data_IF_008170532588
#
_entry.id   IF_008170532588
#
_cell.length_a   1.000
_cell.length_b   1.000
_cell.length_c   1.000
_cell.angle_alpha   90.00
_cell.angle_beta   90.00
_cell.angle_gamma   90.00
#
_symmetry.space_group_name_H-M   'P 1'
#
loop_
_entity.id
_entity.type
_entity.pdbx_description
1 polymer ?
#
# COMPACT_ATOMS: atom_id res chain seq x y z
N UNK A 1 25.24 -12.51 -12.76
CA UNK A 1 24.41 -13.68 -12.36
C UNK A 1 23.48 -13.55 -12.41
N UNK A 2 22.81 -14.53 -13.57
CA UNK A 2 21.75 -14.42 -14.07
C UNK A 2 20.17 -15.29 -13.13
N UNK A 3 19.21 -14.59 -13.26
CA UNK A 3 18.00 -15.29 -12.22
C UNK A 3 16.66 -15.24 -13.25
N UNK A 4 15.99 -16.35 -13.11
CA UNK A 4 14.63 -16.60 -14.49
C UNK A 4 13.61 -15.93 -13.03
N UNK A 5 13.60 -15.81 -11.99
CA UNK A 5 12.89 -15.55 -10.70
C UNK A 5 13.56 -14.80 -9.72
N UNK A 6 12.91 -13.51 -9.39
CA UNK A 6 13.07 -12.68 -8.29
C UNK A 6 12.57 -11.90 -7.63
N UNK A 7 11.73 -12.54 -6.75
CA UNK A 7 11.12 -11.89 -5.60
C UNK A 7 11.52 -11.75 -4.34
N UNK A 8 10.37 -10.93 -3.28
CA UNK A 8 10.42 -11.41 -2.05
C UNK A 8 9.50 -11.86 -1.80
N UNK A 9 9.41 -12.81 -0.73
CA UNK A 9 8.38 -13.71 -0.74
C UNK A 9 7.71 -13.74 0.72
N UNK A 10 6.85 -14.54 1.38
CA UNK A 10 6.58 -14.29 2.63
C UNK A 10 7.99 -15.13 3.45
N UNK A 11 7.69 -14.33 4.57
CA UNK A 11 9.18 -14.41 5.81
C UNK A 11 10.04 -13.45 5.70
N UNK A 12 10.00 -12.72 4.41
CA UNK A 12 10.73 -11.23 4.06
C UNK A 12 12.61 -12.36 3.63
N UNK A 13 12.32 -13.04 2.81
CA UNK A 13 12.85 -13.90 2.14
C UNK A 13 13.66 -13.67 0.98
N UNK A 14 14.57 -13.61 0.24
CA UNK A 14 14.28 -13.26 -1.05
C UNK A 14 14.70 -14.45 -1.87
N UNK A 15 13.89 -15.06 -2.81
CA UNK A 15 14.07 -15.84 -3.48
C UNK A 15 14.44 -15.71 -5.26
N UNK A 16 15.55 -16.54 -5.28
CA UNK A 16 16.01 -16.60 -7.02
C UNK A 16 15.66 -17.55 -7.54
N UNK A 17 15.82 -17.87 -8.91
CA UNK A 17 15.76 -18.89 -9.10
C UNK A 17 16.51 -19.26 -10.09
N UNK A 18 17.49 -19.37 -9.68
CA UNK A 18 19.00 -19.29 -10.60
C UNK A 18 19.52 -20.03 -12.39
N UNK A 19 19.48 -19.15 -13.28
CA UNK A 19 19.81 -19.68 -14.69
C UNK A 19 20.79 -20.75 -14.43
N UNK A 20 22.26 -20.62 -13.70
CA UNK A 20 23.40 -20.70 -13.80
C UNK A 20 23.49 -21.81 -12.51
N UNK A 21 22.85 -22.31 -12.06
CA UNK A 21 23.14 -23.11 -10.62
C UNK A 21 25.22 -22.51 -10.09
N UNK A 22 25.58 -22.49 -8.93
CA UNK A 22 26.61 -22.80 -8.32
C UNK A 22 26.50 -24.00 -6.73
N UNK A 23 27.34 -24.75 -7.21
CA UNK A 23 27.73 -24.94 -5.96
C UNK A 23 28.67 -24.60 -4.73
N UNK A 24 28.39 -25.19 -3.64
CA UNK A 24 29.05 -24.19 -2.83
C UNK A 24 28.43 -23.04 -1.81
N UNK A 25 29.30 -22.58 -1.12
CA UNK A 25 29.20 -21.42 -0.21
C UNK A 25 29.03 -19.87 -0.96
N UNK A 26 27.51 -19.34 -1.24
CA UNK A 26 27.25 -18.66 -1.95
C UNK A 26 26.61 -17.43 -0.56
N UNK A 27 26.77 -16.02 -1.19
CA UNK A 27 26.14 -15.19 -0.43
C UNK A 27 25.72 -14.19 -1.48
N UNK A 28 24.74 -13.32 -0.82
CA UNK A 28 23.92 -12.19 -1.60
C UNK A 28 24.46 -11.30 -0.72
N UNK A 29 25.20 -10.00 -1.61
CA UNK A 29 25.57 -8.84 -0.87
C UNK A 29 24.82 -7.46 -1.13
N UNK A 30 24.13 -7.38 -0.35
CA UNK A 30 23.66 -5.48 -0.56
C UNK A 30 23.96 -4.56 -0.52
N UNK A 31 24.46 -4.01 -1.85
CA UNK A 31 25.18 -2.64 -1.70
C UNK A 31 24.73 -1.58 -1.62
N UNK A 32 24.36 -0.97 -0.93
CA UNK A 32 23.99 0.43 -0.76
C UNK A 32 23.59 1.64 -1.80
N UNK A 33 22.71 2.05 -2.43
CA UNK A 33 22.53 3.11 -3.34
C UNK A 33 22.10 4.20 -2.91
N UNK A 34 22.23 5.60 -3.74
CA UNK A 34 21.85 6.48 -4.05
C UNK A 34 22.39 7.18 -2.02
N UNK A 35 21.48 7.89 -1.64
CA UNK A 35 21.97 8.54 -0.58
C UNK A 35 22.23 7.74 0.74
N UNK A 36 21.91 6.33 0.52
CA UNK A 36 22.28 5.64 1.79
C UNK A 36 24.30 5.14 1.21
N UNK A 37 24.80 5.25 0.17
CA UNK A 37 25.46 4.97 -0.45
C UNK A 37 27.11 5.22 0.86
N UNK A 38 27.00 6.33 1.03
CA UNK A 38 28.17 6.53 2.03
C UNK A 38 27.65 6.55 3.41
N UNK A 39 26.65 6.01 3.94
CA UNK A 39 25.79 6.55 5.09
C UNK A 39 26.10 4.85 5.81
N UNK A 40 25.86 4.01 4.71
CA UNK A 40 25.56 2.35 5.47
C UNK A 40 26.66 1.80 4.64
N UNK A 41 26.96 0.61 5.32
CA UNK A 41 27.85 -0.42 5.50
C UNK A 41 27.17 -1.49 4.64
N UNK A 42 27.90 -2.04 3.54
CA UNK A 42 27.28 -3.27 2.64
C UNK A 42 26.91 -4.65 3.92
N UNK A 43 25.16 -5.22 3.09
CA UNK A 43 24.91 -6.12 3.96
C UNK A 43 25.59 -7.31 3.59
N UNK A 44 25.95 -8.43 4.16
CA UNK A 44 26.53 -9.81 3.17
C UNK A 44 25.15 -10.88 3.80
N UNK A 45 24.42 -11.88 3.17
CA UNK A 45 23.72 -12.40 3.69
C UNK A 45 23.82 -14.24 3.28
N UNK A 46 23.81 -15.11 4.13
CA UNK A 46 24.19 -16.39 3.52
C UNK A 46 22.81 -16.48 2.45
N UNK A 47 23.19 -17.67 1.83
CA UNK A 47 22.42 -18.03 1.00
C UNK A 47 22.06 -19.84 1.03
N UNK A 48 20.93 -20.26 1.46
CA UNK A 48 20.72 -21.68 1.04
C UNK A 48 20.45 -21.48 -0.67
N UNK A 49 21.27 -22.61 -1.02
CA UNK A 49 21.21 -22.77 -2.84
C UNK A 49 20.66 -25.04 -2.33
N UNK A 50 19.46 -24.89 -3.34
CA UNK A 50 19.14 -25.83 -3.90
C UNK A 50 18.63 -26.09 -4.89
N UNK A 51 19.69 -27.00 -6.14
CA UNK A 51 19.35 -26.78 -7.33
C UNK A 51 19.60 -25.54 -8.39
N UNK A 52 18.22 -25.18 -9.07
CA UNK A 52 18.27 -24.17 -9.13
C UNK A 52 17.54 -22.87 -8.38
N UNK A 53 17.29 -23.06 -6.84
CA UNK A 53 16.54 -22.24 -5.96
C UNK A 53 17.36 -21.74 -5.20
N UNK A 54 17.55 -20.31 -5.02
CA UNK A 54 18.19 -19.90 -4.20
C UNK A 54 17.21 -19.24 -3.03
N UNK A 55 17.67 -18.86 -1.70
CA UNK A 55 16.84 -18.18 -0.87
C UNK A 55 18.16 -17.34 0.33
N UNK A 56 17.72 -16.11 0.46
CA UNK A 56 18.26 -15.55 1.67
C UNK A 56 17.06 -15.11 2.44
N UNK A 57 17.76 -14.70 3.81
CA UNK A 57 16.66 -14.00 4.68
C UNK A 57 16.95 -12.45 5.15
N UNK A 58 16.29 -11.66 4.44
CA UNK A 58 15.89 -10.55 4.96
C UNK A 58 15.75 -9.86 6.46
N UNK A 59 15.03 -10.30 6.96
CA UNK A 59 14.09 -9.88 7.90
C UNK A 59 15.21 -9.53 9.27
N UNK A 60 16.05 -10.82 9.43
CA UNK A 60 16.85 -10.66 10.36
C UNK A 60 18.15 -9.49 10.95
N UNK A 61 18.55 -9.25 9.39
CA UNK A 61 19.80 -8.70 9.37
C UNK A 61 19.89 -7.24 9.53
N UNK A 62 18.83 -6.20 10.08
CA UNK A 62 18.65 -5.33 9.81
C UNK A 62 19.05 -3.97 9.26
N UNK A 63 18.63 -4.33 7.99
CA UNK A 63 18.50 -3.29 6.46
C UNK A 63 17.94 -2.17 6.88
N UNK A 64 19.02 -1.26 6.64
CA UNK A 64 17.77 -0.03 6.59
C UNK A 64 17.12 0.46 5.35
N UNK A 65 16.06 1.53 5.71
CA UNK A 65 15.55 1.62 4.91
C UNK A 65 16.34 2.63 3.89
N UNK A 66 15.81 2.02 2.35
CA UNK A 66 16.46 2.98 1.00
C UNK A 66 16.28 1.71 0.03
N UNK A 67 17.00 2.06 -0.80
CA UNK A 67 17.28 1.14 -1.93
C UNK A 67 18.99 0.77 -2.02
N UNK A 68 19.01 -0.88 -2.09
CA UNK A 68 20.11 -1.96 -2.25
C UNK A 68 20.49 -2.49 -3.37
N UNK A 69 21.46 -2.39 -4.56
CA UNK A 69 21.65 -3.29 -5.43
C UNK A 69 22.44 -4.53 -4.92
N UNK A 70 21.68 -5.49 -5.70
CA UNK A 70 22.00 -7.29 -5.53
C UNK A 70 22.90 -7.34 -6.02
N UNK A 71 23.89 -8.21 -4.88
CA UNK A 71 25.29 -8.80 -5.73
C UNK A 71 25.36 -10.57 -5.35
N UNK A 72 25.28 -11.52 -6.23
CA UNK A 72 25.78 -12.65 -5.97
C UNK A 72 27.32 -12.54 -5.97
N UNK A 73 27.45 -13.30 -4.76
CA UNK A 73 29.34 -13.88 -4.21
C UNK A 73 29.00 -15.24 -4.79
N UNK A 74 29.94 -15.96 -5.93
CA UNK A 74 30.23 -17.49 -5.66
C UNK A 74 31.21 -18.11 -5.35
N UNK A 75 31.50 -19.02 -5.32
CA UNK A 75 33.19 -19.74 -4.40
C UNK A 75 34.45 -18.96 -5.33
N UNK A 76 34.00 -18.15 -6.11
CA UNK A 76 35.37 -17.91 -6.69
C UNK A 76 35.37 -16.17 -6.09
N UNK A 77 34.62 -15.90 -4.94
CA UNK A 77 34.48 -15.11 -4.57
C UNK A 77 34.32 -13.39 -5.30
N UNK A 78 34.11 -13.38 -6.39
CA UNK A 78 33.65 -12.57 -7.41
C UNK A 78 32.57 -12.12 -7.08
N UNK A 79 31.99 -10.40 -7.02
CA UNK A 79 30.88 -10.25 -6.73
C UNK A 79 30.29 -9.60 -8.20
N UNK A 80 29.34 -10.06 -8.44
CA UNK A 80 28.62 -10.33 -9.81
C UNK A 80 27.25 -9.62 -9.36
N UNK A 81 26.68 -8.52 -10.11
CA UNK A 81 25.19 -8.15 -10.05
C UNK A 81 24.58 -9.17 -10.40
N UNK A 82 23.17 -9.84 -9.83
CA UNK A 82 21.95 -10.58 -10.29
C UNK A 82 21.28 -9.47 -10.99
N UNK A 83 20.91 -9.98 -12.61
CA UNK A 83 20.44 -10.23 -13.82
C UNK A 83 19.09 -10.51 -13.70
N UNK A 84 17.91 -9.82 -14.06
CA UNK A 84 16.68 -10.81 -13.88
C UNK A 84 15.78 -10.18 -15.24
N UNK A 85 15.05 -10.71 -15.75
CA UNK A 85 13.71 -9.94 -16.66
C UNK A 85 12.46 -10.30 -16.23
N UNK A 86 12.29 -10.74 -14.56
CA UNK A 86 11.02 -10.94 -13.51
C UNK A 86 10.78 -9.47 -13.23
N UNK A 87 9.38 -9.46 -13.38
CA UNK A 87 8.74 -7.80 -13.06
C UNK A 87 9.25 -7.81 -11.73
N UNK A 88 9.42 -8.59 -10.76
CA UNK A 88 9.86 -9.19 -9.63
C UNK A 88 8.39 -8.35 -8.91
N UNK A 89 7.52 -8.55 -9.57
CA UNK A 89 6.10 -8.84 -8.74
C UNK A 89 4.96 -10.08 -8.85
N UNK A 90 4.28 -10.33 -7.56
CA UNK A 90 3.34 -11.65 -7.50
C UNK A 90 2.40 -10.63 -6.20
N UNK A 91 1.24 -10.72 -7.39
CA UNK A 91 0.16 -10.12 -6.23
C UNK A 91 -0.13 -10.66 -5.09
N UNK A 92 -0.06 -12.04 -5.38
CA UNK A 92 -0.30 -13.19 -4.13
C UNK A 92 0.54 -13.02 -2.93
N UNK A 93 1.53 -13.13 -3.02
CA UNK A 93 2.96 -13.37 -2.47
C UNK A 93 2.79 -11.26 -1.71
N UNK A 94 2.23 -10.56 -2.39
CA UNK A 94 2.38 -9.04 -2.02
C UNK A 94 0.94 -9.28 -0.71
N UNK A 95 -0.47 -9.91 -1.36
CA UNK A 95 -0.74 -9.54 -0.77
C UNK A 95 -0.88 -10.71 1.09
N UNK A 96 0.22 -11.98 1.30
CA UNK A 96 0.36 -12.89 1.70
C UNK A 96 1.69 -11.68 2.80
N UNK A 97 2.50 -10.99 2.11
CA UNK A 97 3.21 -10.42 2.63
C UNK A 97 2.08 -9.06 3.64
N UNK A 98 1.46 -8.86 2.76
CA UNK A 98 0.48 -7.43 3.90
C UNK A 98 -0.12 -7.94 5.01
N UNK A 99 -0.76 -9.15 4.94
CA UNK A 99 -1.37 -9.61 6.07
C UNK A 99 -0.66 -10.55 7.61
N UNK A 100 0.64 -9.89 7.23
CA UNK A 100 1.65 -10.06 8.26
C UNK A 100 2.00 -8.86 9.41
N UNK A 101 2.04 -8.85 10.60
CA UNK A 101 2.71 -7.70 11.01
C UNK A 101 4.18 -7.39 10.73
N UNK A 102 4.00 -6.24 10.33
CA UNK A 102 5.49 -5.90 9.92
C UNK A 102 5.53 -4.40 10.19
N UNK A 103 7.05 -3.80 10.73
CA UNK A 103 7.35 -2.34 10.38
C UNK A 103 8.03 -1.71 9.28
N UNK A 104 8.78 -3.39 8.40
CA UNK A 104 9.28 -2.98 7.08
C UNK A 104 8.51 -3.79 6.00
N UNK A 105 8.99 -2.89 4.94
CA UNK A 105 8.17 -3.84 3.94
C UNK A 105 9.88 -4.06 3.22
N UNK A 106 9.81 -5.26 2.31
CA UNK A 106 11.04 -5.42 1.19
C UNK A 106 10.47 -5.96 -0.11
N UNK A 107 10.92 -5.27 -0.83
CA UNK A 107 10.40 -5.32 -2.13
C UNK A 107 11.70 -5.37 -3.44
N UNK A 108 11.42 -6.55 -3.99
CA UNK A 108 12.39 -6.86 -5.38
C UNK A 108 11.83 -5.96 -6.38
N UNK A 109 12.76 -5.55 -6.68
CA UNK A 109 12.65 -4.07 -7.91
C UNK A 109 13.53 -4.53 -9.09
N UNK A 110 13.21 -4.22 -10.25
CA UNK A 110 13.73 -4.65 -11.30
C UNK A 110 14.36 -2.66 -11.87
N UNK A 111 15.60 -2.96 -12.18
CA UNK A 111 15.65 -1.41 -12.93
C UNK A 111 15.77 -1.83 -14.48
N UNK A 112 15.82 -0.71 -15.14
CA UNK A 112 15.46 -0.92 -17.00
C UNK A 112 16.77 -1.81 -17.57
N UNK A 113 18.17 -1.60 -16.98
CA UNK A 113 19.11 -2.15 -17.29
C UNK A 113 19.12 -3.57 -16.33
N UNK A 114 18.17 -4.52 -16.43
CA UNK A 114 17.64 -5.80 -15.56
C UNK A 114 18.55 -5.83 -14.38
N UNK A 115 18.57 -4.99 -13.75
CA UNK A 115 19.47 -5.35 -12.68
C UNK A 115 18.79 -5.65 -11.43
N UNK A 116 18.66 -6.52 -10.03
CA UNK A 116 18.19 -6.45 -9.32
C UNK A 116 18.30 -5.53 -8.22
N UNK A 117 17.17 -5.03 -7.43
CA UNK A 117 17.58 -4.17 -6.48
C UNK A 117 16.59 -4.75 -5.15
N UNK A 118 16.74 -4.58 -3.78
CA UNK A 118 15.81 -4.48 -2.79
C UNK A 118 15.74 -3.28 -2.57
N UNK A 119 14.37 -2.54 -2.70
CA UNK A 119 14.11 -1.49 -1.42
C UNK A 119 13.00 -1.66 -0.19
N UNK A 120 13.81 -1.44 0.87
CA UNK A 120 13.33 -1.76 1.86
C UNK A 120 12.69 0.11 2.98
N UNK A 121 11.16 0.23 3.42
CA UNK A 121 10.75 0.81 3.19
C UNK A 121 10.52 0.70 4.74
N UNK A 122 10.04 1.72 5.91
CA UNK A 122 9.44 1.87 6.99
C UNK A 122 7.88 1.57 6.22
N UNK A 123 7.10 0.82 7.16
CA UNK A 123 5.67 0.99 6.93
C UNK A 123 4.72 0.80 8.29
N UNK A 124 3.70 1.27 8.15
CA UNK A 124 2.60 1.62 9.02
C UNK A 124 1.08 0.78 9.41
N UNK A 125 0.91 -0.19 10.01
CA UNK A 125 -0.27 -0.72 10.09
C UNK A 125 -1.38 0.26 9.37
N UNK A 126 -2.47 -0.16 8.58
CA UNK A 126 -3.50 0.35 7.81
C UNK A 126 -4.22 -0.87 6.84
N UNK A 127 -5.68 -0.56 6.86
CA UNK A 127 -6.80 -0.91 6.48
C UNK A 127 -6.47 -0.98 4.43
N UNK A 128 -6.18 -2.42 3.88
CA UNK A 128 -6.09 -1.98 2.95
C UNK A 128 -7.35 -2.42 1.88
N UNK A 129 -7.89 -1.33 1.08
CA UNK A 129 -9.06 -1.58 0.57
C UNK A 129 -8.80 -2.30 -0.81
N UNK A 130 -10.35 -3.29 -1.09
CA UNK A 130 -9.58 -4.32 -2.02
C UNK A 130 -10.71 -3.90 -2.84
N UNK A 131 -12.04 -3.31 -2.44
CA UNK A 131 -13.38 -2.96 -3.52
C UNK A 131 -14.27 -1.95 -2.90
N UNK A 132 -14.81 -1.31 -3.42
CA UNK A 132 -15.61 0.17 -2.66
C UNK A 132 -16.41 -0.13 -4.47
N UNK A 133 -17.85 -0.66 -3.72
CA UNK A 133 -19.09 -0.56 -4.55
C UNK A 133 -19.79 0.75 -4.01
N UNK A 134 -19.93 1.88 -5.44
CA UNK A 134 -21.14 2.92 -4.70
C UNK A 134 -22.66 2.07 -5.43
N UNK A 135 -23.39 2.93 -4.56
CA UNK A 135 -24.67 2.72 -4.89
C UNK A 135 -25.96 4.13 -3.87
N UNK A 136 -27.32 4.03 -4.46
CA UNK A 136 -28.07 5.20 -4.47
C UNK A 136 -28.04 5.89 -3.06
N UNK A 137 -27.63 5.33 -1.69
CA UNK A 137 -27.65 5.77 -0.42
C UNK A 137 -26.51 5.49 0.69
N UNK A 138 -25.66 4.67 -0.23
CA UNK A 138 -24.77 4.15 0.48
C UNK A 138 -23.09 4.09 -0.54
N UNK A 139 -22.11 3.74 0.10
CA UNK A 139 -20.64 3.50 -0.22
C UNK A 139 -19.92 2.33 0.44
N UNK A 140 -20.09 0.98 -0.11
CA UNK A 140 -19.96 -0.71 0.42
C UNK A 140 -18.18 -0.77 0.24
N UNK A 141 -17.65 -0.81 1.40
CA UNK A 141 -16.04 -1.29 1.10
C UNK A 141 -15.79 -2.17 1.65
N UNK A 142 -14.87 -3.25 0.71
CA UNK A 142 -14.38 -4.23 1.76
C UNK A 142 -12.83 -4.08 1.35
N UNK A 143 -12.07 -4.96 2.10
CA UNK A 143 -10.72 -4.56 2.02
C UNK A 143 -10.11 -5.93 3.20
N UNK A 144 -8.97 -5.79 3.83
CA UNK A 144 -7.99 -6.34 5.07
C UNK A 144 -7.49 -5.48 5.28
N UNK A 145 -6.70 -6.10 6.52
CA UNK A 145 -6.32 -5.62 7.92
C UNK A 145 -4.59 -5.83 6.88
N UNK A 146 -3.85 -4.72 6.91
CA UNK A 146 -2.45 -5.18 6.36
C UNK A 146 -1.46 -3.98 7.50
N UNK A 147 0.07 -4.95 7.53
CA UNK A 147 0.71 -4.85 8.36
C UNK A 147 0.89 -5.26 10.17
N UNK A 148 -0.21 -5.46 10.49
CA UNK A 148 -0.92 -5.64 11.12
C UNK A 148 -1.93 -7.72 11.72
N UNK A 149 -1.76 -7.94 13.13
CA UNK A 149 -2.31 -8.84 13.55
C UNK A 149 -3.98 -8.64 13.46
N UNK A 150 -4.94 -9.83 12.90
CA UNK A 150 -6.05 -9.74 13.48
C UNK A 150 -6.42 -9.39 14.51
N UNK A 151 -7.19 -9.35 15.48
CA UNK A 151 -7.80 -8.83 17.17
C UNK A 151 -8.39 -10.50 16.87
N UNK A 152 -8.03 -10.97 18.45
CA UNK A 152 -8.73 -12.25 18.61
C UNK A 152 -10.38 -12.19 18.73
N UNK A 153 -11.33 -12.87 18.19
CA UNK A 153 -12.43 -13.14 17.96
C UNK A 153 -13.29 -11.82 16.78
N UNK A 154 -14.28 -12.42 17.04
CA UNK A 154 -15.58 -11.77 15.61
C UNK A 154 -16.02 -10.62 16.81
N UNK A 155 -15.70 -9.19 16.07
CA UNK A 155 -16.52 -8.51 16.43
C UNK A 155 -16.08 -6.81 17.24
N UNK A 156 -17.21 -5.74 17.46
CA UNK A 156 -16.40 -4.47 17.83
C UNK A 156 -15.90 -3.79 17.19
N UNK A 157 -15.24 -4.22 15.56
CA UNK A 157 -14.73 -3.23 14.86
C UNK A 157 -15.57 -2.62 13.90
N UNK A 158 -14.69 -1.17 14.45
CA UNK A 158 -15.30 0.10 13.38
C UNK A 158 -15.10 1.39 12.56
N UNK A 159 -15.74 1.71 11.92
CA UNK A 159 -15.45 2.67 10.43
C UNK A 159 -15.81 3.65 10.96
N UNK A 160 -14.64 4.56 10.83
CA UNK A 160 -14.97 6.13 11.24
C UNK A 160 -14.69 6.90 10.57
N UNK A 161 -15.46 7.79 9.62
CA UNK A 161 -15.59 8.83 8.83
C UNK A 161 -15.66 9.75 9.26
N UNK A 162 -14.20 10.75 9.83
CA UNK A 162 -13.86 12.28 9.84
C UNK A 162 -13.92 13.06 9.29
N UNK A 163 -14.85 14.25 9.48
CA UNK A 163 -15.01 14.96 8.42
C UNK A 163 -13.16 15.91 8.62
N UNK A 164 -12.70 16.47 7.79
CA UNK A 164 -11.77 16.67 7.41
C UNK A 164 -11.42 18.67 7.43
N UNK A 165 -11.11 18.84 8.76
CA UNK A 165 -10.26 20.38 9.55
C UNK A 165 -11.98 20.48 9.85
N UNK A 166 -13.29 19.61 10.32
CA UNK A 166 -14.24 19.80 10.76
C UNK A 166 -14.70 18.84 12.32
N UNK A 167 -15.67 19.06 12.53
CA UNK A 167 -15.97 18.30 14.12
C UNK A 167 -16.85 17.08 13.29
N UNK A 168 -17.22 17.18 11.99
CA UNK A 168 -18.08 16.06 11.97
C UNK A 168 -17.46 14.80 12.09
N UNK A 169 -18.48 13.72 12.20
CA UNK A 169 -17.87 12.20 13.12
C UNK A 169 -19.57 11.14 12.40
N UNK A 170 -18.68 10.05 12.10
CA UNK A 170 -19.72 8.86 11.95
C UNK A 170 -18.87 7.90 11.78
N UNK A 171 -19.69 6.88 13.26
CA UNK A 171 -19.40 5.86 12.91
C UNK A 171 -20.08 4.79 12.69
N UNK A 172 -19.62 3.54 12.07
CA UNK A 172 -20.66 2.04 11.35
C UNK A 172 -19.98 1.37 12.13
N UNK A 173 -21.18 -0.21 12.17
CA UNK A 173 -20.16 -1.22 12.51
C UNK A 173 -19.20 -1.86 11.13
N UNK A 174 -17.90 -2.50 11.45
CA UNK A 174 -17.50 -3.57 10.62
C UNK A 174 -17.47 -4.90 10.77
N UNK A 175 -18.33 -5.82 9.85
CA UNK A 175 -17.90 -7.23 9.91
C UNK A 175 -16.18 -7.44 9.91
N UNK A 176 -15.88 -8.04 10.41
CA UNK A 176 -14.27 -8.92 10.49
C UNK A 176 -13.97 -9.96 10.81
N UNK A 177 -13.38 -10.37 9.86
CA UNK A 177 -12.72 -12.12 9.80
C UNK A 177 -12.08 -12.50 9.40
N UNK A 178 -11.00 -12.54 9.94
CA UNK A 178 -9.64 -13.15 9.51
C UNK A 178 -9.10 -12.56 8.65
N UNK A 179 -9.16 -11.28 9.28
CA UNK A 179 -8.61 -9.67 9.07
C UNK A 179 -9.09 -9.59 7.46
N UNK A 180 -10.21 -9.90 6.85
CA UNK A 180 -10.94 -9.66 5.87
C UNK A 180 -11.97 -8.52 6.84
N UNK A 181 -12.02 -7.30 6.32
CA UNK A 181 -13.37 -6.40 6.39
C UNK A 181 -14.35 -5.97 5.71
N UNK A 182 -15.70 -6.09 6.01
CA UNK A 182 -16.74 -5.37 5.19
C UNK A 182 -17.32 -4.53 5.91
N UNK A 183 -17.71 -3.31 5.26
CA UNK A 183 -18.89 -1.78 6.17
C UNK A 183 -19.66 -1.41 4.81
N UNK A 184 -20.35 -0.57 5.35
CA UNK A 184 -21.67 -0.05 4.52
C UNK A 184 -21.27 1.40 5.34
N UNK A 185 -20.75 2.40 4.30
CA UNK A 185 -21.19 3.77 5.11
C UNK A 185 -22.67 4.49 4.24
N UNK A 186 -23.62 5.02 4.99
CA UNK A 186 -24.82 5.92 4.66
C UNK A 186 -24.26 6.63 4.68
N UNK A 187 -24.92 7.12 3.48
CA UNK A 187 -24.54 8.84 2.91
C UNK A 187 -25.44 10.02 3.56
N UNK A 188 -26.56 9.53 4.47
CA UNK A 188 -27.41 10.38 4.73
C UNK A 188 -26.79 11.15 6.17
N UNK A 189 -26.50 10.26 6.86
CA UNK A 189 -25.48 11.06 8.18
C UNK A 189 -24.32 12.13 7.93
N UNK A 190 -23.69 11.56 6.40
CA UNK A 190 -22.59 12.79 6.20
C UNK A 190 -23.04 13.70 5.07
N UNK A 191 -24.41 14.18 4.70
CA UNK A 191 -25.30 15.20 4.15
C UNK A 191 -25.62 15.86 5.03
N UNK A 192 -26.07 15.85 6.41
CA UNK A 192 -26.41 16.21 7.01
C UNK A 192 -25.61 17.06 7.97
N UNK A 193 -24.75 16.50 8.41
CA UNK A 193 -23.32 16.74 8.70
C UNK A 193 -22.52 17.89 8.10
N UNK A 194 -22.78 18.07 6.47
CA UNK A 194 -22.19 18.98 5.36
C UNK A 194 -22.43 20.44 6.05
N UNK A 195 -21.09 21.25 6.07
CA UNK A 195 -21.12 22.12 6.17
C UNK A 195 -20.90 22.97 4.99
N UNK A 196 -22.55 24.09 4.60
CA UNK A 196 -22.43 24.58 3.79
C UNK A 196 -21.80 25.89 3.72
N UNK A 197 -20.66 26.16 4.52
CA UNK A 197 -19.96 27.23 4.10
C UNK A 197 -19.24 26.78 2.78
N UNK A 198 -18.78 25.57 2.77
CA UNK A 198 -17.51 25.19 2.08
C UNK A 198 -18.51 24.38 0.89
N UNK A 199 -17.12 24.50 -0.35
CA UNK A 199 -17.34 24.14 -1.47
C UNK A 199 -17.43 23.02 -1.78
N UNK A 200 -17.05 21.77 -0.27
CA UNK A 200 -16.41 20.65 -0.77
C UNK A 200 -16.73 20.09 0.55
N UNK A 201 -16.73 18.97 1.23
CA UNK A 201 -16.38 18.43 2.64
C UNK A 201 -16.05 16.96 2.17
N UNK A 202 -14.81 16.66 3.00
CA UNK A 202 -13.83 15.42 2.57
C UNK A 202 -14.19 14.79 4.02
N UNK A 203 -14.11 13.60 3.79
CA UNK A 203 -14.02 12.02 4.72
C UNK A 203 -13.33 11.59 5.04
N UNK A 204 -12.90 11.73 5.67
CA UNK A 204 -11.30 10.68 5.96
C UNK A 204 -11.99 9.40 6.67
N UNK A 205 -11.51 8.20 5.88
CA UNK A 205 -11.93 7.06 6.54
C UNK A 205 -11.16 5.97 7.48
N UNK A 206 -11.13 5.86 8.40
CA UNK A 206 -10.23 5.18 9.73
C UNK A 206 -11.38 3.90 9.65
N UNK A 207 -10.24 2.57 10.18
CA UNK A 207 -10.93 1.70 10.80
C UNK A 207 -10.19 1.33 12.41
N UNK A 208 -10.87 1.25 12.96
CA UNK A 208 -10.79 1.36 14.72
C UNK A 208 -10.92 -0.40 15.27
N UNK A 209 -9.89 -1.08 15.28
CA UNK A 209 -10.05 -2.08 15.94
C UNK A 209 -10.26 -1.97 17.51
N UNK A 210 -11.31 -3.52 17.82
CA UNK A 210 -11.46 -3.37 19.52
C UNK A 210 -9.73 -4.05 20.04
N UNK A 211 -9.68 -3.25 21.05
CA UNK A 211 -8.59 -3.50 21.86
C UNK A 211 -7.10 -3.06 21.17
N UNK A 212 -7.79 -2.38 20.30
CA UNK A 212 -6.32 -1.56 19.85
C UNK A 212 -6.56 0.32 19.79
N UNK A 213 -5.69 1.16 20.13
CA UNK A 213 -5.45 2.78 20.82
C UNK A 213 -5.48 3.16 19.26
N UNK A 214 -4.78 2.31 18.67
CA UNK A 214 -4.56 3.18 16.84
C UNK A 214 -5.40 2.28 15.82
N UNK A 215 -5.76 3.66 15.52
CA UNK A 215 -6.89 3.47 14.04
C UNK A 215 -6.26 2.91 12.99
N UNK A 216 -6.48 2.52 11.85
CA UNK A 216 -6.36 2.01 10.93
C UNK A 216 -6.49 2.58 9.43
N UNK A 217 -5.68 3.71 8.65
CA UNK A 217 -6.32 4.52 8.01
C UNK A 217 -6.46 3.56 6.69
N UNK A 218 -7.67 3.74 5.89
CA UNK A 218 -8.20 2.96 4.73
C UNK A 218 -7.15 3.34 3.30
N UNK A 219 -6.48 2.53 2.87
CA UNK A 219 -5.97 3.25 1.36
C UNK A 219 -5.46 2.16 0.65
N UNK A 220 -5.11 2.16 -0.29
CA UNK A 220 -4.67 0.78 -1.19
C UNK A 220 -3.15 0.93 -1.30
N UNK A 221 -2.04 0.23 -1.05
CA UNK A 221 -0.82 0.08 -1.02
C UNK A 221 -0.13 -1.31 -1.58
N UNK A 222 -0.79 -2.43 -1.51
CA UNK A 222 -0.44 -3.62 -1.76
C UNK A 222 -0.44 -4.10 -2.73
N UNK A 223 -1.14 -3.01 -4.10
CA UNK A 223 -1.10 -3.51 -5.54
C UNK A 223 0.35 -2.32 -6.10
N UNK A 224 0.96 -2.53 -7.32
CA UNK A 224 1.80 -2.27 -8.03
C UNK A 224 1.68 -0.54 -8.78
N UNK A 225 0.49 -0.26 -8.36
CA UNK A 225 -0.48 1.21 -9.02
C UNK A 225 0.08 2.36 -7.80
N UNK A 226 0.77 3.01 -7.87
CA UNK A 226 1.54 4.01 -7.33
C UNK A 226 0.61 5.58 -7.80
N UNK A 227 -0.12 6.42 -7.09
CA UNK A 227 -0.44 7.37 -7.25
C UNK A 227 -1.72 7.30 -8.06
N UNK A 228 -3.04 6.92 -7.31
CA UNK A 228 -4.42 6.27 -7.85
C UNK A 228 -4.99 7.74 -8.01
N UNK A 229 -5.14 8.91 -7.59
CA UNK A 229 -5.28 10.21 -7.59
C UNK A 229 -5.44 10.44 -8.59
N UNK A 230 -6.71 10.23 -9.79
CA UNK A 230 -6.46 10.99 -10.93
C UNK A 230 -6.71 9.44 -12.21
N UNK A 231 -6.37 8.66 -11.42
CA UNK A 231 -5.77 6.79 -12.11
C UNK A 231 -7.40 6.20 -11.87
N UNK A 232 -8.10 6.37 -11.00
CA UNK A 232 -9.19 5.40 -10.17
C UNK A 232 -10.09 6.52 -9.96
N UNK A 233 -11.42 6.32 -10.61
CA UNK A 233 -12.35 7.35 -10.44
C UNK A 233 -13.46 6.55 -9.58
N UNK A 234 -14.43 7.13 -8.91
CA UNK A 234 -15.71 6.25 -8.34
C UNK A 234 -16.91 6.89 -9.33
N UNK A 235 -18.11 6.09 -9.43
CA UNK A 235 -19.15 6.85 -9.68
C UNK A 235 -19.49 7.91 -8.67
N UNK A 236 -20.07 9.07 -8.71
CA UNK A 236 -21.36 10.01 -7.60
C UNK A 236 -22.06 9.55 -7.54
N UNK A 237 -22.66 9.69 -6.39
CA UNK A 237 -24.02 9.44 -5.78
C UNK A 237 -24.68 10.85 -5.13
N UNK A 238 -25.66 10.87 -5.69
CA UNK A 238 -26.38 12.16 -5.84
C UNK A 238 -27.43 12.55 -4.79
N UNK A 239 -27.04 12.83 -3.33
CA UNK A 239 -28.21 12.86 -2.04
C UNK A 239 -28.50 14.19 -1.89
N UNK A 240 -30.23 13.78 -2.20
CA UNK A 240 -31.10 15.49 -2.29
C UNK A 240 -31.01 15.68 -0.74
N UNK A 241 -30.36 17.28 -0.16
CA UNK A 241 -30.51 17.59 1.17
C UNK A 241 -31.57 18.75 0.86
N UNK A 242 -32.25 19.50 2.09
CA UNK A 242 -32.92 20.29 1.91
C UNK A 242 -32.47 21.47 1.52
N UNK A 243 -30.45 21.83 1.85
CA UNK A 243 -30.43 23.26 1.13
C UNK A 243 -29.90 22.90 0.05
N UNK A 244 -29.28 22.27 -0.65
CA UNK A 244 -28.88 21.71 -2.12
C UNK A 244 -28.46 19.92 -2.05
N UNK A 245 -29.10 19.95 -3.04
CA UNK A 245 -28.61 18.77 -3.75
C UNK A 245 -26.74 18.36 -3.75
N UNK A 246 -26.49 17.15 -2.48
CA UNK A 246 -24.76 16.93 -2.49
C UNK A 246 -24.66 15.39 -3.61
N UNK A 247 -23.42 15.33 -4.27
CA UNK A 247 -22.37 14.82 -5.11
C UNK A 247 -21.39 13.74 -3.80
N UNK A 248 -21.65 13.10 -3.46
CA UNK A 248 -21.06 12.33 -2.81
C UNK A 248 -20.18 10.71 -3.80
N UNK A 249 -18.73 11.38 -3.55
CA UNK A 249 -17.93 10.18 -4.52
C UNK A 249 -16.86 9.61 -3.26
N UNK A 250 -16.25 8.44 -3.65
CA UNK A 250 -14.78 7.80 -3.16
C UNK A 250 -13.89 8.68 -3.87
N UNK A 251 -12.84 8.74 -3.52
CA UNK A 251 -11.35 8.97 -4.11
C UNK A 251 -10.38 8.54 -3.04
N UNK A 252 -9.39 8.35 -4.31
CA UNK A 252 -7.76 8.48 -3.80
C UNK A 252 -7.09 9.51 -3.44
N UNK A 253 -6.68 9.94 -2.13
CA UNK A 253 -6.03 11.29 -2.26
C UNK A 253 -4.32 10.74 -2.98
N UNK A 254 -3.52 12.14 -2.60
CA UNK A 254 -2.02 11.78 -3.26
C UNK A 254 -1.37 10.70 -2.24
N UNK A 255 -1.65 10.43 -1.47
CA UNK A 255 -0.92 9.03 -0.21
C UNK A 255 -1.74 7.29 -0.64
N UNK A 256 -2.45 8.10 -1.42
CA UNK A 256 -3.54 6.30 -1.98
C UNK A 256 -4.29 6.19 -0.90
N UNK A 257 -4.71 7.18 0.28
CA UNK A 257 -5.45 6.96 1.03
C UNK A 257 -6.62 7.13 0.47
N UNK A 258 -8.13 6.06 0.99
CA UNK A 258 -9.45 6.44 0.18
C UNK A 258 -10.00 7.49 1.89
N UNK A 259 -10.82 8.98 1.12
CA UNK A 259 -12.02 9.02 1.23
C UNK A 259 -12.76 9.58 0.61
N UNK A 260 -13.66 9.66 0.99
CA UNK A 260 -15.23 10.22 0.46
C UNK A 260 -15.33 11.94 0.71
N UNK A 261 -15.73 11.87 -0.61
CA UNK A 261 -15.52 13.68 -1.07
C UNK A 261 -17.09 13.69 -1.02
N UNK A 262 -17.93 14.79 -0.79
CA UNK A 262 -18.87 15.34 -0.81
C UNK A 262 -18.84 17.02 -1.49
N UNK A 263 -19.62 17.24 -2.56
CA UNK A 263 -19.56 18.34 -3.37
C UNK A 263 -20.75 18.73 -3.42
N UNK A 264 -21.42 20.20 -3.29
CA UNK A 264 -22.25 20.69 -3.54
C UNK A 264 -22.77 20.37 -5.31
N UNK A 265 -23.48 20.19 -5.68
CA UNK A 265 -24.23 20.03 -7.30
C UNK A 265 -24.93 21.73 -7.63
N UNK A 266 -24.10 22.16 -7.88
CA UNK A 266 -24.17 23.61 -8.42
C UNK A 266 -24.66 23.15 -10.13
N UNK A 267 -26.64 23.83 -10.01
CA UNK A 267 -27.09 24.02 -11.13
C UNK A 267 -26.18 24.76 -12.36
N UNK A 268 -25.45 23.43 -12.69
CA UNK A 268 -25.09 23.81 -14.51
C UNK A 268 -23.92 23.66 -14.96
N UNK A 269 -23.04 23.00 -14.03
CA UNK A 269 -21.61 22.83 -14.60
C UNK A 269 -21.22 21.10 -13.98
N UNK A 270 -20.99 20.07 -15.46
CA UNK A 270 -20.44 18.93 -15.08
C UNK A 270 -18.94 19.27 -15.16
N UNK A 271 -18.75 19.64 -13.93
CA UNK A 271 -17.29 19.23 -13.26
C UNK A 271 -16.43 17.89 -13.91
N UNK A 272 -16.04 17.53 -14.87
CA UNK A 272 -15.41 16.95 -15.48
C UNK A 272 -13.73 17.81 -15.15
N UNK A 273 -13.66 19.02 -14.19
CA UNK A 273 -12.85 19.53 -13.68
C UNK A 273 -12.04 20.08 -12.51
N UNK A 274 -12.20 18.90 -11.68
CA UNK A 274 -11.36 18.62 -10.11
C UNK A 274 -9.85 18.47 -10.49
N UNK A 275 -9.40 18.63 -11.75
CA UNK A 275 -8.23 17.66 -12.06
C UNK A 275 -6.97 18.80 -12.30
N UNK A 276 -7.84 20.62 -11.71
CA UNK A 276 -6.62 21.47 -11.55
C UNK A 276 -6.27 22.11 -10.48
N UNK A 277 -5.24 21.67 -9.27
CA UNK A 277 -4.33 21.69 -8.73
C UNK A 277 -2.91 21.02 -8.65
N UNK A 278 -2.07 22.18 -8.56
CA UNK A 278 -0.72 21.74 -8.04
C UNK A 278 0.29 20.62 -9.56
N UNK A 279 0.64 21.29 -10.55
CA UNK A 279 1.82 20.77 -11.33
C UNK A 279 3.17 21.64 -10.67
N UNK A 280 3.46 22.33 -9.40
CA UNK A 280 4.35 22.66 -9.25
C UNK A 280 4.99 21.59 -7.65
N UNK A 281 5.17 20.60 -8.34
CA UNK A 281 7.06 19.91 -7.78
C UNK A 281 7.15 18.22 -8.32
N UNK A 282 7.75 18.64 -9.52
CA UNK A 282 8.12 17.39 -10.00
C UNK A 282 9.92 17.85 -9.99
N UNK A 283 10.55 18.60 -9.25
CA UNK A 283 11.95 18.46 -9.59
C UNK A 283 12.27 17.39 -8.71
N UNK A 284 13.25 15.96 -9.64
CA UNK A 284 14.13 15.21 -9.27
C UNK A 284 14.98 15.46 -8.35
N UNK A 285 14.89 14.52 -7.10
CA UNK A 285 15.96 14.50 -5.89
C UNK A 285 16.29 12.96 -5.58
#
# INVERSE_FOLDING_TARGET
MRVDVSRVVAGDVLELELLDPSDGDARVVLLPTGKNKDACEPVSLPVSVAGTRARAELGPVGVAAGTWAVRWVGADGAQRPVLTADPCYDAAERRAQAARPAEREFLAVRTATGRLRIRVRSVKPYAQVDRVDTASEQVTLSGRLARTAAPDGAGGAELVARQRDLDGELVVPVTLSDGEFLCTIPLAPLSRAHDHGRHHNEWDLWLRLPGQDRELRLGSHSDDIVGKKGRIGYPGVLVQTPDAPLRFRPYYTDKDNLTVLAVRESDGTTDDGADQADESDFEVA
#
